data_IF_479264678901
#
_entry.id   IF_479264678901
#
_cell.length_a   1.000
_cell.length_b   1.000
_cell.length_c   1.000
_cell.angle_alpha   90.00
_cell.angle_beta   90.00
_cell.angle_gamma   90.00
#
_symmetry.space_group_name_H-M   'P 1'
#
loop_
_entity.id
_entity.type
_entity.pdbx_description
1 polymer ?
#
# COMPACT_ATOMS: atom_id res chain seq x y z
N UNK A 1 19.50 12.96 30.07
CA UNK A 1 18.80 11.13 30.58
C UNK A 1 17.20 10.87 29.56
N UNK A 2 16.69 11.89 30.04
CA UNK A 2 15.35 11.78 28.95
C UNK A 2 15.65 12.01 27.58
N UNK A 3 16.19 12.57 26.83
CA UNK A 3 16.48 12.33 25.35
C UNK A 3 16.71 10.99 24.60
N UNK A 4 17.50 10.53 25.74
CA UNK A 4 17.83 8.88 25.22
C UNK A 4 16.86 7.85 25.30
N UNK A 5 16.04 7.81 26.01
CA UNK A 5 14.91 6.98 26.84
C UNK A 5 13.97 7.40 25.24
N UNK A 6 13.11 8.71 25.18
CA UNK A 6 12.58 8.97 24.04
C UNK A 6 12.84 8.25 22.85
N UNK A 7 13.96 8.32 22.66
CA UNK A 7 14.73 7.63 21.12
C UNK A 7 14.70 6.49 21.15
N UNK A 8 15.16 5.75 22.17
CA UNK A 8 14.89 3.92 22.47
C UNK A 8 13.36 3.79 22.04
N UNK A 9 12.41 4.38 22.76
CA UNK A 9 11.07 4.31 22.82
C UNK A 9 10.69 4.06 21.36
N UNK A 10 11.12 5.11 21.01
CA UNK A 10 10.61 5.73 19.61
C UNK A 10 11.41 4.11 18.77
N UNK A 11 12.84 3.86 18.66
CA UNK A 11 12.89 2.81 17.32
C UNK A 11 12.50 1.38 18.40
N UNK A 12 11.61 1.90 19.16
CA UNK A 12 11.31 0.52 20.05
C UNK A 12 9.65 0.03 19.13
N UNK A 13 9.51 1.10 19.28
CA UNK A 13 7.56 1.25 18.39
C UNK A 13 8.18 0.84 16.94
N UNK A 14 8.68 1.73 16.28
CA UNK A 14 9.50 1.27 14.80
C UNK A 14 9.66 0.16 14.64
N UNK A 15 10.25 -1.00 15.73
CA UNK A 15 10.53 -2.04 14.97
C UNK A 15 9.32 -2.97 15.06
N UNK A 16 8.04 -2.44 16.29
CA UNK A 16 7.46 -3.76 16.15
C UNK A 16 6.38 -3.04 15.25
N UNK A 17 6.26 -1.93 14.52
CA UNK A 17 5.00 -1.53 13.78
C UNK A 17 5.55 -2.20 11.87
N UNK A 18 6.77 -2.50 11.90
CA UNK A 18 7.92 -3.16 11.01
C UNK A 18 7.60 -4.58 10.80
N UNK A 19 7.48 -4.78 12.02
CA UNK A 19 6.94 -6.64 12.56
C UNK A 19 5.73 -7.34 12.15
N UNK A 20 4.82 -6.09 12.61
CA UNK A 20 3.04 -6.27 12.55
C UNK A 20 2.84 -5.82 11.08
N UNK A 21 3.43 -5.20 10.55
CA UNK A 21 3.29 -4.96 8.68
C UNK A 21 3.81 -5.73 7.97
N UNK A 22 4.71 -6.63 8.50
CA UNK A 22 5.34 -7.50 7.28
C UNK A 22 4.89 -8.63 7.58
N UNK A 23 4.25 -9.47 8.88
CA UNK A 23 3.47 -10.72 9.21
C UNK A 23 2.42 -10.71 9.16
N UNK A 24 1.72 -9.79 8.61
CA UNK A 24 0.38 -10.07 8.56
C UNK A 24 -0.30 -10.31 7.01
N UNK A 25 -1.27 -10.88 7.40
CA UNK A 25 -1.62 -11.70 5.35
C UNK A 25 -2.18 -10.65 4.88
N UNK A 26 -2.54 -9.64 5.10
CA UNK A 26 -3.16 -8.45 4.87
C UNK A 26 -2.14 -7.56 3.76
N UNK A 27 -2.35 -7.71 2.26
CA UNK A 27 -1.30 -6.81 1.53
C UNK A 27 -1.77 -5.10 1.99
N UNK A 28 -0.79 -4.58 2.47
CA UNK A 28 -0.42 -2.96 2.97
C UNK A 28 0.07 -2.88 1.50
N UNK A 29 0.15 -1.02 0.94
CA UNK A 29 0.22 -0.33 0.10
C UNK A 29 0.33 1.10 0.53
N UNK A 30 1.37 1.71 0.89
CA UNK A 30 1.38 3.39 1.31
C UNK A 30 1.82 4.26 -0.08
N UNK A 31 0.88 4.67 -0.34
CA UNK A 31 1.25 6.04 -1.95
C UNK A 31 1.34 7.52 -1.01
N UNK A 32 1.91 8.11 -1.66
CA UNK A 32 1.80 9.83 -1.28
C UNK A 32 0.87 10.35 -2.16
N UNK A 33 0.18 11.57 -2.17
CA UNK A 33 -0.61 11.95 -3.12
C UNK A 33 -1.27 12.02 -4.04
N UNK A 34 0.14 11.70 -5.62
CA UNK A 34 -0.15 11.11 -6.90
C UNK A 34 -0.04 10.12 -7.05
N UNK A 35 -1.02 8.99 -5.65
CA UNK A 35 -0.82 7.47 -5.99
C UNK A 35 0.58 6.89 -6.80
N UNK A 36 2.17 7.47 -6.02
CA UNK A 36 3.25 6.75 -6.53
C UNK A 36 3.50 6.26 -5.48
N UNK A 37 3.53 5.05 -5.42
CA UNK A 37 3.79 3.36 -4.34
C UNK A 37 4.93 4.18 -3.50
N UNK A 38 5.12 4.26 -2.28
CA UNK A 38 6.17 4.50 -1.61
C UNK A 38 6.83 3.24 -0.39
N UNK A 39 5.40 2.48 -0.39
CA UNK A 39 5.47 1.14 0.48
C UNK A 39 4.61 -0.07 0.13
N UNK A 40 5.44 -1.23 0.04
CA UNK A 40 4.21 -2.37 0.04
C UNK A 40 5.12 -3.74 0.68
N UNK A 41 4.01 -4.11 1.94
CA UNK A 41 4.61 -4.89 2.94
C UNK A 41 4.42 -6.37 1.99
N UNK A 42 5.35 -7.80 2.71
CA UNK A 42 5.65 -8.65 1.88
C UNK A 42 4.28 -9.74 1.67
N UNK A 43 3.22 -8.85 2.00
CA UNK A 43 1.70 -9.82 2.08
C UNK A 43 1.44 -9.34 0.74
N UNK A 44 1.79 -8.06 0.16
CA UNK A 44 1.37 -7.57 -0.85
C UNK A 44 1.60 -7.77 -2.32
N UNK A 45 3.29 -8.18 -1.89
CA UNK A 45 3.81 -9.23 -3.10
C UNK A 45 3.20 -10.86 -3.40
N UNK A 46 3.18 -11.19 -2.03
CA UNK A 46 2.34 -12.75 -2.25
C UNK A 46 1.71 -12.65 -2.74
N UNK A 47 0.36 -11.56 -2.52
CA UNK A 47 -1.06 -11.62 -2.90
C UNK A 47 -0.73 -11.40 -4.56
N UNK A 48 0.09 -10.77 -5.17
CA UNK A 48 -0.11 -9.61 -6.66
C UNK A 48 0.73 -10.07 -7.49
N UNK A 49 2.07 -11.12 -6.81
CA UNK A 49 2.81 -11.84 -7.57
C UNK A 49 4.18 -10.44 -7.95
N UNK A 50 3.74 -9.07 -7.87
CA UNK A 50 4.83 -7.89 -7.74
C UNK A 50 5.92 -8.04 -6.99
N UNK A 51 7.35 -7.71 -7.39
CA UNK A 51 8.49 -7.73 -6.52
C UNK A 51 8.13 -6.01 -5.78
N UNK A 52 8.63 -5.79 -4.43
CA UNK A 52 8.84 -4.27 -4.33
C UNK A 52 9.61 -3.58 -5.19
N UNK A 53 10.54 -3.81 -5.99
CA UNK A 53 11.24 -3.35 -6.96
C UNK A 53 10.08 -2.91 -8.24
N UNK A 54 9.42 -3.89 -8.55
CA UNK A 54 8.90 -3.86 -9.66
C UNK A 54 7.67 -2.74 -9.67
N UNK A 55 7.41 -2.35 -8.54
CA UNK A 55 6.21 -1.39 -8.25
C UNK A 55 6.51 -0.33 -7.40
N UNK A 56 7.60 0.02 -6.65
CA UNK A 56 7.81 1.23 -5.91
C UNK A 56 8.27 2.45 -6.81
N UNK A 57 7.59 3.38 -6.31
CA UNK A 57 7.87 5.21 -7.56
C UNK A 57 6.81 4.65 -8.66
N UNK A 58 5.82 4.02 -8.55
CA UNK A 58 4.95 3.33 -9.67
C UNK A 58 3.52 4.02 -9.29
N UNK A 59 2.32 4.17 -10.60
CA UNK A 59 1.08 4.12 -9.68
C UNK A 59 0.34 3.02 -9.95
N UNK A 60 -0.96 2.59 -9.23
CA UNK A 60 -1.01 1.14 -8.83
C UNK A 60 -2.17 1.22 -10.62
N UNK A 61 -2.57 2.50 -10.80
CA UNK A 61 -3.25 2.57 -12.30
C UNK A 61 -2.43 1.57 -13.44
N UNK A 62 -1.52 1.29 -13.24
CA UNK A 62 -0.14 -0.23 -14.49
C UNK A 62 -1.09 -1.20 -14.20
N UNK A 63 -1.98 -1.52 -13.37
CA UNK A 63 -3.02 -2.85 -13.38
C UNK A 63 -3.95 -2.35 -13.31
N UNK A 64 -4.87 -1.17 -13.96
CA UNK A 64 -6.29 -1.17 -13.78
C UNK A 64 -6.81 -2.27 -15.21
N UNK A 65 -7.93 -2.98 -14.17
CA UNK A 65 -8.74 -3.70 -14.95
C UNK A 65 -9.51 -3.28 -16.28
N UNK A 66 -9.61 -1.97 -15.81
CA UNK A 66 -10.78 -1.18 -17.07
C UNK A 66 -12.22 -1.38 -16.28
N UNK A 67 -12.33 -2.56 -15.18
CA UNK A 67 -13.79 -2.65 -14.53
C UNK A 67 -14.32 -1.56 -14.05
N UNK A 68 -13.69 -0.31 -13.59
CA UNK A 68 -13.70 0.73 -13.15
C UNK A 68 -14.06 2.17 -13.81
N UNK A 69 -15.45 2.99 -13.98
CA UNK A 69 -14.72 4.34 -15.09
C UNK A 69 -14.30 5.76 -14.10
N UNK A 70 -14.23 6.26 -14.32
CA UNK A 70 -14.20 7.66 -14.09
C UNK A 70 -14.81 8.39 -12.83
N UNK A 71 -16.12 8.09 -12.58
CA UNK A 71 -17.04 8.34 -11.95
C UNK A 71 -16.50 7.57 -10.26
N UNK A 72 -16.24 6.47 -10.33
CA UNK A 72 -16.22 5.58 -9.64
C UNK A 72 -14.77 6.22 -8.89
N UNK A 73 -13.72 6.20 -9.40
CA UNK A 73 -12.57 6.67 -8.83
C UNK A 73 -12.73 8.48 -8.68
N UNK A 74 -13.68 8.96 -9.02
CA UNK A 74 -13.70 10.70 -8.44
C UNK A 74 -14.41 10.22 -6.81
N UNK A 75 -15.60 9.53 -6.81
CA UNK A 75 -15.93 9.02 -5.68
C UNK A 75 -15.23 8.73 -4.11
N UNK A 76 -14.32 7.92 -4.97
CA UNK A 76 -13.14 7.31 -4.10
C UNK A 76 -12.37 8.80 -3.47
N UNK A 77 -11.41 9.37 -4.72
CA UNK A 77 -11.23 10.61 -3.93
C UNK A 77 -11.85 11.25 -3.69
N UNK A 78 -12.99 11.98 -3.66
CA UNK A 78 -13.84 12.76 -2.98
C UNK A 78 -13.94 12.14 -0.95
N UNK A 79 -13.88 10.93 -1.24
CA UNK A 79 -14.22 10.55 0.47
C UNK A 79 -12.48 10.62 1.14
N UNK A 80 -11.49 10.31 0.40
CA UNK A 80 -10.36 10.17 0.76
C UNK A 80 -10.11 11.59 1.52
N UNK A 81 -10.33 12.89 0.81
CA UNK A 81 -10.13 14.30 0.83
C UNK A 81 -10.74 14.67 1.93
N UNK A 82 -12.22 14.29 1.91
CA UNK A 82 -13.16 14.84 3.11
C UNK A 82 -13.24 13.89 3.81
N UNK A 83 -13.16 13.49 4.13
CA UNK A 83 -13.43 11.87 5.50
C UNK A 83 -11.92 11.37 5.76
N UNK A 84 -11.00 11.51 4.97
CA UNK A 84 -9.59 10.77 5.18
C UNK A 84 -10.00 9.14 4.93
N UNK A 85 -10.89 8.27 4.85
CA UNK A 85 -11.06 7.10 4.60
C UNK A 85 -11.61 6.49 3.77
N UNK A 86 -11.62 5.46 2.62
CA UNK A 86 -12.59 4.77 1.68
C UNK A 86 -12.24 3.33 2.18
N UNK A 87 -13.19 2.82 1.88
CA UNK A 87 -13.31 1.73 2.25
C UNK A 87 -13.84 1.22 0.31
N UNK A 88 -14.02 -0.18 0.25
CA UNK A 88 -14.75 -0.65 -0.85
C UNK A 88 -13.88 -1.88 -1.63
N UNK A 89 -14.01 -2.59 -2.34
CA UNK A 89 -12.91 -3.44 -3.96
C UNK A 89 -13.05 -2.90 -4.92
N UNK A 90 -11.53 -2.67 -5.47
CA UNK A 90 -11.01 -2.43 -6.50
C UNK A 90 -10.55 -3.49 -7.58
N UNK A 91 -10.99 -3.83 -8.30
CA UNK A 91 -10.65 -4.97 -9.18
C UNK A 91 -9.58 -4.43 -10.04
N UNK A 92 -8.00 -5.06 -9.75
CA UNK A 92 -6.82 -5.05 -10.45
C UNK A 92 -6.74 -6.20 -11.51
N UNK A 93 -6.62 -6.09 -12.28
CA UNK A 93 -5.76 -6.98 -13.67
C UNK A 93 -4.37 -7.24 -13.18
N UNK A 94 -3.90 -8.30 -12.06
CA UNK A 94 -2.93 -8.58 -12.09
C UNK A 94 -2.26 -9.80 -13.19
N UNK A 95 -1.38 -9.26 -14.27
CA UNK A 95 -0.88 -10.08 -15.24
C UNK A 95 -0.17 -11.50 -14.22
N UNK A 96 -0.65 -12.43 -14.68
CA UNK A 96 -0.14 -13.60 -14.20
C UNK A 96 1.37 -13.69 -14.94
N UNK A 97 2.56 -13.15 -14.23
CA UNK A 97 4.00 -13.22 -14.45
C UNK A 97 3.90 -14.74 -13.48
N UNK A 98 3.28 -15.96 -14.32
CA UNK A 98 3.82 -17.37 -14.28
C UNK A 98 5.13 -17.23 -14.04
N UNK A 99 5.88 -17.19 -12.98
CA UNK A 99 7.70 -17.28 -13.03
C UNK A 99 7.62 -19.40 -13.57
N UNK A 100 7.74 -19.29 -14.27
CA UNK A 100 8.44 -20.92 -14.94
C UNK A 100 8.51 -22.03 -13.73
#
# INVERSE_FOLDING_TARGET
MEGKRKNMLLRQMDHLYEQIVEHTSQGIMVTDADACILFVNRAFTAITGYSKDDVLGKTPRLWQSGKHGKPFYAQLWTSLLETGRWQGEICYSICCRLTD
#
